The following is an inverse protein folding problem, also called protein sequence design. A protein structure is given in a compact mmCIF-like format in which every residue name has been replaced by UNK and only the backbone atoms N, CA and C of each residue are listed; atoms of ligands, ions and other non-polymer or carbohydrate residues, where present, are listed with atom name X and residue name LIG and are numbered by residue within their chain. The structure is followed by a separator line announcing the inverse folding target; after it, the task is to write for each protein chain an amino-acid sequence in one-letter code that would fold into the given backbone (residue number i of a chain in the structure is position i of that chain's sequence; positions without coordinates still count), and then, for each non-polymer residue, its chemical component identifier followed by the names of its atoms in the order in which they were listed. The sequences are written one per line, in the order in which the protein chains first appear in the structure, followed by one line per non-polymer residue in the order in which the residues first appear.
data_IF_202776601722
#
_entry.id   IF_202776601722
#
_cell.length_a   1.000
_cell.length_b   1.000
_cell.length_c   1.000
_cell.angle_alpha   90.00
_cell.angle_beta   90.00
_cell.angle_gamma   90.00
#
_symmetry.space_group_name_H-M   'P 1'
#
loop_
_entity.id
_entity.type
_entity.pdbx_description
1 polymer ?
#
# COMPACT_ATOMS: atom_id res chain seq x y z
N UNK A 1 31.75 -46.88 -10.18
CA UNK A 1 31.66 -45.32 -10.88
C UNK A 1 30.12 -45.05 -11.51
N UNK A 2 29.65 -45.41 -11.28
CA UNK A 2 28.19 -45.26 -11.74
C UNK A 2 27.00 -44.26 -10.92
N UNK A 3 27.42 -44.82 -9.62
CA UNK A 3 26.57 -44.33 -8.36
C UNK A 3 26.78 -43.31 -8.08
N UNK A 4 28.36 -42.82 -8.33
CA UNK A 4 29.14 -41.77 -7.71
C UNK A 4 28.45 -40.13 -8.49
N UNK A 5 28.27 -40.25 -10.21
CA UNK A 5 28.02 -39.81 -10.90
C UNK A 5 26.38 -39.55 -10.46
N UNK A 6 25.12 -40.50 -10.47
CA UNK A 6 24.06 -39.58 -10.11
C UNK A 6 23.77 -39.06 -8.75
N UNK A 7 24.84 -39.37 -7.65
CA UNK A 7 25.06 -38.64 -6.62
C UNK A 7 25.44 -36.91 -6.95
N UNK A 8 26.64 -36.77 -7.78
CA UNK A 8 27.26 -35.40 -8.07
C UNK A 8 25.28 -34.58 -8.51
N UNK A 9 24.91 -35.50 -9.79
CA UNK A 9 23.89 -34.87 -10.65
C UNK A 9 22.53 -34.57 -9.50
N UNK A 10 22.46 -35.35 -8.70
CA UNK A 10 21.21 -35.05 -7.46
C UNK A 10 21.63 -34.03 -6.70
N UNK A 11 23.07 -33.36 -6.36
CA UNK A 11 23.66 -32.55 -5.46
C UNK A 11 23.47 -31.43 -6.44
N UNK A 12 23.96 -31.02 -7.72
CA UNK A 12 24.12 -30.07 -8.81
C UNK A 12 22.23 -29.37 -8.47
N UNK A 13 21.28 -30.46 -8.76
CA UNK A 13 19.51 -30.45 -9.14
C UNK A 13 19.15 -29.75 -7.92
N UNK A 14 19.61 -30.41 -6.68
CA UNK A 14 19.27 -29.74 -5.42
C UNK A 14 19.57 -28.14 -4.75
N UNK A 15 20.85 -27.82 -5.57
CA UNK A 15 21.72 -26.57 -5.71
C UNK A 15 20.79 -25.35 -6.36
N UNK A 16 20.41 -26.45 -7.58
CA UNK A 16 19.69 -25.35 -8.56
C UNK A 16 18.20 -25.12 -8.01
N UNK A 17 17.70 -25.64 -7.86
CA UNK A 17 16.24 -25.82 -6.77
C UNK A 17 16.11 -24.66 -5.32
N UNK A 18 17.28 -24.99 -4.54
CA UNK A 18 17.26 -24.45 -3.84
C UNK A 18 17.72 -22.67 -4.01
N UNK A 19 18.79 -22.15 -5.24
CA UNK A 19 18.85 -20.83 -5.88
C UNK A 19 17.15 -20.64 -6.24
N UNK A 20 16.47 -21.17 -6.77
CA UNK A 20 15.38 -20.21 -7.68
C UNK A 20 14.03 -20.14 -6.71
N UNK A 21 14.45 -21.52 -5.61
CA UNK A 21 13.30 -21.26 -4.21
C UNK A 21 13.95 -19.53 -3.77
N UNK A 22 14.99 -19.56 -3.61
CA UNK A 22 15.26 -18.43 -2.32
C UNK A 22 14.98 -16.94 -3.12
N UNK A 23 16.02 -17.15 -4.34
CA UNK A 23 15.40 -15.87 -5.15
C UNK A 23 13.54 -15.41 -5.45
N UNK A 24 13.01 -16.62 -5.58
CA UNK A 24 11.58 -16.46 -5.87
C UNK A 24 10.73 -15.91 -4.44
N UNK A 25 11.30 -16.45 -3.15
CA UNK A 25 11.20 -16.14 -2.07
C UNK A 25 11.40 -14.70 -1.71
N UNK A 26 13.06 -14.26 -2.36
CA UNK A 26 12.96 -12.97 -2.42
C UNK A 26 12.18 -11.97 -2.56
N UNK A 27 12.20 -12.07 -4.04
CA UNK A 27 11.47 -11.30 -4.98
C UNK A 27 9.60 -11.06 -4.24
N UNK A 28 9.13 -12.16 -4.24
CA UNK A 28 7.59 -11.96 -3.61
C UNK A 28 7.64 -11.55 -2.12
N UNK A 29 8.98 -11.73 -0.81
CA UNK A 29 8.90 -11.55 0.14
C UNK A 29 9.17 -10.19 0.79
N UNK A 30 10.44 -9.64 -0.26
CA UNK A 30 10.45 -8.33 -0.73
C UNK A 30 9.16 -7.13 -0.88
N UNK A 31 8.87 -7.52 -1.90
CA UNK A 31 7.20 -7.25 -2.28
C UNK A 31 6.24 -6.85 -1.50
N UNK A 32 6.32 -7.95 -0.69
CA UNK A 32 4.92 -7.61 0.70
C UNK A 32 5.60 -6.84 1.37
N UNK A 33 6.89 -6.96 2.11
CA UNK A 33 7.62 -5.96 2.82
C UNK A 33 7.67 -4.34 2.77
N UNK A 34 7.97 -4.52 1.43
CA UNK A 34 7.68 -2.92 0.91
C UNK A 34 6.29 -2.25 0.68
N UNK A 35 5.54 -3.33 0.51
CA UNK A 35 3.86 -2.69 0.63
C UNK A 35 3.07 -2.18 2.46
N UNK A 36 3.82 -3.66 2.90
CA UNK A 36 3.82 -3.16 4.73
C UNK A 36 4.50 -1.86 4.67
N UNK A 37 5.93 -1.69 4.65
CA UNK A 37 6.59 -0.24 4.94
C UNK A 37 5.08 0.94 4.36
N UNK A 38 5.18 0.81 3.09
CA UNK A 38 4.27 1.85 2.49
C UNK A 38 2.95 2.06 2.86
N UNK A 39 2.03 1.37 3.02
CA UNK A 39 0.87 0.96 3.87
C UNK A 39 1.14 2.25 5.52
N UNK A 40 2.16 1.61 5.80
CA UNK A 40 2.24 2.26 7.50
C UNK A 40 3.31 3.74 7.42
N UNK A 41 3.81 3.96 6.66
CA UNK A 41 3.98 5.18 6.02
C UNK A 41 2.96 6.31 5.53
N UNK A 42 1.83 5.49 4.55
CA UNK A 42 0.68 6.94 4.80
C UNK A 42 -0.66 6.79 5.54
N UNK A 43 -0.25 5.92 6.61
CA UNK A 43 -1.36 5.92 7.68
C UNK A 43 -0.60 6.66 8.88
N UNK A 44 0.76 6.58 9.05
CA UNK A 44 1.46 7.42 9.90
C UNK A 44 1.99 9.17 9.68
N UNK A 45 1.76 8.89 8.59
CA UNK A 45 2.38 10.45 7.85
C UNK A 45 1.64 11.55 7.26
N UNK A 46 1.67 13.05 7.10
CA UNK A 46 0.79 14.01 6.11
C UNK A 46 2.04 13.76 5.14
N UNK A 47 1.10 14.45 4.10
CA UNK A 47 1.57 14.43 2.78
C UNK A 47 3.36 15.64 2.62
N UNK A 48 3.16 16.39 3.61
CA UNK A 48 4.27 17.18 3.59
C UNK A 48 5.62 16.71 4.20
N UNK A 49 5.33 15.77 5.04
CA UNK A 49 6.32 14.89 5.61
C UNK A 49 7.08 13.63 5.27
N UNK A 50 6.08 13.06 4.28
CA UNK A 50 6.58 12.19 3.35
C UNK A 50 7.62 12.41 2.58
N UNK A 51 8.82 12.05 2.34
CA UNK A 51 10.40 12.21 2.10
C UNK A 51 10.28 11.59 0.59
N UNK A 52 10.94 11.97 -0.11
CA UNK A 52 11.10 11.60 -1.58
C UNK A 52 11.19 10.17 -1.87
N UNK A 53 11.76 9.51 -1.18
CA UNK A 53 12.97 8.39 -1.07
C UNK A 53 10.84 7.13 -0.62
N UNK A 54 10.67 7.57 0.16
CA UNK A 54 9.13 7.30 0.97
C UNK A 54 7.84 7.71 -0.26
N UNK A 55 8.32 8.89 -0.77
CA UNK A 55 7.25 8.54 -2.10
C UNK A 55 7.45 7.80 -3.05
N UNK A 56 8.79 7.68 -3.52
CA UNK A 56 9.00 6.41 -4.71
C UNK A 56 8.41 4.95 -4.30
N UNK A 57 9.12 5.06 -2.27
CA UNK A 57 8.29 3.07 -2.11
C UNK A 57 6.57 3.60 -2.60
N UNK A 58 6.11 4.51 -2.00
CA UNK A 58 4.60 4.35 -2.25
C UNK A 58 4.41 4.12 -3.76
N UNK A 59 5.16 5.03 -4.75
CA UNK A 59 4.65 4.71 -6.37
C UNK A 59 5.03 3.43 -6.76
N UNK A 60 6.65 3.38 -5.89
CA UNK A 60 6.49 1.11 -6.36
C UNK A 60 5.91 0.40 -6.08
N UNK A 61 5.15 0.40 -4.56
CA UNK A 61 3.71 -0.16 -4.15
C UNK A 61 2.34 -0.05 -4.93
N UNK A 62 2.44 0.97 -5.84
CA UNK A 62 1.12 1.57 -6.46
C UNK A 62 -0.15 2.28 -5.33
N UNK A 63 0.54 2.30 -4.49
CA UNK A 63 -0.12 2.80 -3.04
C UNK A 63 -0.88 4.35 -2.97
N UNK A 64 -0.72 4.98 -4.00
CA UNK A 64 -0.97 6.50 -4.26
C UNK A 64 -2.69 7.02 -4.06
N UNK A 65 -2.92 5.69 -4.88
CA UNK A 65 -4.60 5.44 -4.55
C UNK A 65 -5.18 5.76 -3.11
N UNK A 66 -4.04 4.96 -2.11
CA UNK A 66 -5.02 4.89 -0.53
C UNK A 66 -3.90 6.22 -0.30
N UNK A 67 -3.23 6.92 -0.33
CA UNK A 67 -2.71 7.96 -0.15
C UNK A 67 -3.65 9.18 -0.79
N UNK A 68 -4.17 9.06 -1.63
CA UNK A 68 -5.57 10.14 -2.11
C UNK A 68 -6.71 9.94 -1.03
N UNK A 69 -6.93 8.81 -0.55
CA UNK A 69 -8.16 8.50 0.13
C UNK A 69 -7.99 8.86 1.43
N UNK A 70 -6.78 8.37 1.80
CA UNK A 70 -6.39 9.21 3.42
C UNK A 70 -6.45 10.64 3.36
N UNK A 71 -6.08 11.14 2.73
CA UNK A 71 -6.33 12.66 2.48
C UNK A 71 -7.62 13.54 2.32
N UNK A 72 -8.01 12.82 1.45
CA UNK A 72 -9.60 13.37 1.07
C UNK A 72 -10.48 12.78 2.38
N UNK A 73 -10.50 11.44 3.22
CA UNK A 73 -10.74 11.28 4.72
C UNK A 73 -10.83 12.12 5.54
N UNK A 74 -9.44 12.45 5.83
CA UNK A 74 -9.15 12.99 6.73
C UNK A 74 -9.52 14.87 7.11
N UNK A 75 -9.21 15.27 5.84
CA UNK A 75 -8.45 17.15 6.20
C UNK A 75 -10.13 17.48 5.41
N UNK A 76 -10.21 19.07 5.85
CA UNK A 76 -11.79 19.32 5.37
C UNK A 76 -11.25 20.07 4.01
N UNK A 77 -11.96 20.42 3.31
CA UNK A 77 -11.80 21.15 2.19
C UNK A 77 -10.35 22.54 2.26
N UNK A 78 -10.74 22.71 3.23
CA UNK A 78 -10.31 23.99 3.93
C UNK A 78 -8.52 24.13 4.03
N UNK A 79 -8.24 22.85 4.44
CA UNK A 79 -6.95 22.02 5.10
C UNK A 79 -6.40 21.31 4.22
N UNK A 80 -6.99 21.33 2.94
CA UNK A 80 -6.10 20.40 1.89
C UNK A 80 -5.18 22.06 0.78
N UNK A 81 -3.95 21.02 0.70
CA UNK A 81 -2.82 22.13 -0.10
C UNK A 81 -2.99 21.78 -1.67
N UNK A 82 -2.68 22.42 -2.37
CA UNK A 82 -3.07 22.58 -3.95
C UNK A 82 -2.20 21.01 -4.46
N UNK A 83 -1.30 20.79 -3.83
CA UNK A 83 -0.84 19.08 -4.24
C UNK A 83 -1.58 18.25 -3.75
N UNK A 84 -2.01 17.94 -2.67
CA UNK A 84 -2.96 17.43 -2.23
C UNK A 84 -4.32 16.80 -3.34
N UNK A 85 -4.74 18.52 -3.31
CA UNK A 85 -6.01 18.47 -4.27
C UNK A 85 -5.81 17.64 -5.32
N UNK A 86 -4.73 17.85 -6.21
CA UNK A 86 -3.72 17.42 -7.67
C UNK A 86 -4.08 16.01 -7.39
N UNK A 87 -3.83 15.21 -6.11
CA UNK A 87 -3.60 14.17 -5.96
C UNK A 87 -4.94 13.09 -5.74
N UNK A 88 -5.55 14.15 -5.18
CA UNK A 88 -7.44 13.07 -4.83
C UNK A 88 -8.16 13.61 -6.32
N UNK A 89 -7.93 14.34 -6.82
CA UNK A 89 -8.08 14.53 -8.37
C UNK A 89 -7.90 13.76 -9.34
N UNK A 90 -6.62 13.32 -9.54
CA UNK A 90 -6.20 12.04 -10.47
C UNK A 90 -6.55 10.79 -9.52
N UNK A 91 -7.42 10.24 -8.31
CA UNK A 91 -7.66 9.05 -7.89
C UNK A 91 -9.50 9.06 -7.57
N UNK A 92 -10.29 10.56 -8.10
CA UNK A 92 -11.11 10.42 -8.29
C UNK A 92 -12.17 10.45 -7.15
N UNK A 93 -11.16 10.80 -5.71
CA UNK A 93 -11.84 11.44 -4.37
C UNK A 93 -12.17 12.52 -3.91
N UNK A 94 -12.84 13.23 -4.94
CA UNK A 94 -13.04 14.66 -5.01
C UNK A 94 -14.39 14.75 -4.40
N UNK A 95 -15.52 13.68 -4.71
CA UNK A 95 -16.71 13.64 -3.63
C UNK A 95 -16.64 13.54 -1.97
N UNK A 96 -15.37 12.81 -2.21
CA UNK A 96 -15.53 12.63 -0.41
C UNK A 96 -15.30 14.28 0.25
N UNK A 97 -14.75 15.41 -0.45
CA UNK A 97 -15.13 16.89 0.38
C UNK A 97 -15.84 17.37 -0.05
N UNK A 98 -17.07 16.86 -0.16
CA UNK A 98 -18.50 17.20 -0.19
C UNK A 98 -19.33 17.36 1.12
N UNK A 99 -19.45 18.56 1.51
CA UNK A 99 -20.24 18.39 2.74
C UNK A 99 -21.60 17.30 3.04
N UNK A 100 -22.51 17.35 1.95
CA UNK A 100 -23.28 16.78 1.84
C UNK A 100 -23.54 15.58 2.13
N UNK A 101 -22.00 14.77 1.28
CA UNK A 101 -22.00 13.11 1.59
C UNK A 101 -21.21 12.97 2.58
N UNK A 102 -20.39 14.18 3.28
CA UNK A 102 -19.57 13.85 4.84
C UNK A 102 -20.84 13.60 6.10
N UNK A 103 -21.92 14.75 5.78
CA UNK A 103 -23.19 14.47 6.50
C UNK A 103 -23.83 13.13 6.41
N UNK A 104 -24.46 12.95 5.05
CA UNK A 104 -24.77 11.26 5.07
C UNK A 104 -23.97 10.44 5.44
N UNK A 105 -22.91 10.71 5.62
CA UNK A 105 -21.73 9.26 6.37
C UNK A 105 -22.05 9.36 7.70
N UNK A 106 -22.02 10.68 7.95
CA UNK A 106 -22.01 10.75 9.24
C UNK A 106 -23.02 10.13 10.45
N UNK A 107 -24.25 11.17 9.28
CA UNK A 107 -25.86 10.50 10.13
C UNK A 107 -25.81 8.92 9.88
N UNK A 108 -25.64 8.15 8.71
CA UNK A 108 -25.59 6.54 8.65
C UNK A 108 -24.59 6.00 9.71
N UNK A 109 -23.70 6.14 9.76
CA UNK A 109 -22.40 5.42 11.09
C UNK A 109 -23.91 5.78 12.24
N UNK A 110 -23.89 6.45 12.67
CA UNK A 110 -25.10 7.06 14.06
C UNK A 110 -25.62 6.12 13.90
N UNK A 111 -26.67 5.72 13.15
CA UNK A 111 -28.02 5.38 13.05
C UNK A 111 -27.46 3.49 13.25
N UNK A 112 -26.08 3.23 12.44
CA UNK A 112 -25.92 2.14 12.65
C UNK A 112 -25.19 1.58 13.99
N UNK A 113 -24.67 2.75 14.97
CA UNK A 113 -24.30 2.46 16.20
C UNK A 113 -25.67 2.26 17.01
N UNK A 114 -26.25 2.70 16.59
CA UNK A 114 -27.70 2.80 17.86
C UNK A 114 -28.37 2.04 17.79
N UNK A 115 -29.29 0.59 16.26
CA UNK A 115 -29.21 -0.24 16.18
C UNK A 115 -28.54 -1.68 16.80
N UNK A 116 -26.93 -0.90 16.76
CA UNK A 116 -26.36 -2.09 17.42
C UNK A 116 -26.19 -1.91 19.15
N UNK A 117 -27.16 -1.21 19.83
CA UNK A 117 -27.26 -1.28 21.27
C UNK A 117 -28.67 -1.62 21.61
#
# INVERSE_FOLDING_TARGET
MEGMINMKKILILAIMALGISTNVFACFGNSMIENIMADKIIRSKELENITKEEMKLIKKCRMEDSLAYKIASSKTPEEITEKEMKLIKKHGYEFLLSDEFRKQIKKEMTKNLEKKK
#
